data_IF_241747578094
#
_entry.id   IF_241747578094
#
_cell.length_a   1.000
_cell.length_b   1.000
_cell.length_c   1.000
_cell.angle_alpha   90.00
_cell.angle_beta   90.00
_cell.angle_gamma   90.00
#
_symmetry.space_group_name_H-M   'P 1'
#
loop_
_entity.id
_entity.type
_entity.pdbx_description
1 polymer ?
#
# COMPACT_ATOMS: atom_id res chain seq x y z
N UNK A 1 -10.05 11.57 -9.00
CA UNK A 1 -8.93 11.11 -9.36
C UNK A 1 -7.98 11.67 -9.00
N UNK A 2 -7.64 12.70 -9.31
CA UNK A 2 -6.88 13.68 -8.36
C UNK A 2 -6.07 13.55 -7.21
N UNK A 3 -7.08 14.00 -6.38
CA UNK A 3 -7.20 13.66 -4.85
C UNK A 3 -7.02 11.97 -4.43
N UNK A 4 -7.65 11.28 -5.04
CA UNK A 4 -7.05 9.58 -4.65
C UNK A 4 -5.72 9.41 -5.03
N UNK A 5 -4.93 9.85 -5.73
CA UNK A 5 -3.92 9.95 -5.78
C UNK A 5 -2.91 10.20 -4.49
N UNK A 6 -3.31 11.45 -3.91
CA UNK A 6 -2.58 11.81 -2.18
C UNK A 6 -2.89 10.76 -1.16
N UNK A 7 -3.77 9.65 -1.41
CA UNK A 7 -3.96 8.95 -0.33
C UNK A 7 -3.26 7.33 0.13
N UNK A 8 -2.26 7.29 -1.22
CA UNK A 8 -1.49 6.65 -1.48
C UNK A 8 0.11 7.05 -0.07
N UNK A 9 0.15 8.10 -0.20
CA UNK A 9 1.41 8.42 0.96
C UNK A 9 0.67 8.57 2.55
N UNK A 10 -0.92 9.53 2.14
CA UNK A 10 -1.44 8.90 3.56
C UNK A 10 -1.41 8.06 4.01
N UNK A 11 -2.11 6.95 4.09
CA UNK A 11 -2.06 5.35 4.45
C UNK A 11 -0.41 4.92 4.51
N UNK A 12 0.32 5.20 4.05
CA UNK A 12 1.40 4.72 3.76
C UNK A 12 2.66 4.94 4.91
N UNK A 13 2.20 6.94 5.17
CA UNK A 13 2.95 7.32 6.91
C UNK A 13 1.75 6.85 7.95
N UNK A 14 0.81 6.72 7.78
CA UNK A 14 -0.07 6.07 8.96
C UNK A 14 -0.27 4.59 9.48
N UNK A 15 0.34 3.89 8.25
CA UNK A 15 0.47 2.39 8.33
C UNK A 15 1.57 2.47 9.47
N UNK A 16 3.18 3.10 8.85
CA UNK A 16 4.50 3.32 9.02
C UNK A 16 4.34 3.74 10.53
N UNK A 17 3.91 5.19 10.56
CA UNK A 17 4.41 5.17 12.42
C UNK A 17 3.85 4.28 13.39
N UNK A 18 2.94 3.48 12.99
CA UNK A 18 2.55 2.25 13.86
C UNK A 18 4.06 1.43 14.22
N UNK A 19 4.74 0.76 12.85
CA UNK A 19 5.82 0.32 12.75
C UNK A 19 6.72 0.88 13.28
N UNK A 20 7.19 2.04 13.07
CA UNK A 20 8.39 2.44 13.60
C UNK A 20 8.49 2.71 15.05
N UNK A 21 6.93 2.42 15.11
CA UNK A 21 7.20 2.67 17.07
C UNK A 21 7.22 1.14 17.65
N UNK A 22 6.44 0.48 17.00
CA UNK A 22 6.27 -0.90 17.94
C UNK A 22 7.53 -1.46 17.49
N UNK A 23 7.87 -1.49 16.19
CA UNK A 23 8.30 -2.79 15.47
C UNK A 23 8.91 -3.50 16.51
N UNK A 24 10.82 -2.43 16.35
CA UNK A 24 11.57 -3.33 16.82
C UNK A 24 11.75 -3.29 18.65
N UNK A 25 10.84 -2.57 18.97
CA UNK A 25 10.35 -3.31 20.69
C UNK A 25 10.09 -4.26 20.31
N UNK A 26 9.45 -4.68 19.33
CA UNK A 26 8.21 -6.02 19.45
C UNK A 26 8.80 -7.31 18.96
N UNK A 27 10.39 -7.11 18.12
CA UNK A 27 10.73 -8.03 18.07
C UNK A 27 11.95 -8.71 19.31
N UNK A 28 12.02 -7.59 19.70
CA UNK A 28 13.24 -8.05 21.13
C UNK A 28 12.90 -8.34 21.95
N UNK A 29 11.02 -8.00 22.69
CA UNK A 29 10.85 -8.82 23.49
C UNK A 29 9.79 -10.22 23.08
N UNK A 30 10.03 -10.69 21.73
CA UNK A 30 9.58 -11.65 21.36
C UNK A 30 10.56 -12.84 20.18
N UNK A 31 11.99 -12.27 20.80
CA UNK A 31 13.38 -13.10 20.21
C UNK A 31 13.34 -14.34 20.53
N UNK A 32 12.72 -15.21 21.17
CA UNK A 32 12.53 -16.31 21.46
C UNK A 32 11.40 -16.97 20.56
N UNK A 33 9.87 -16.09 20.54
CA UNK A 33 9.39 -16.86 19.62
C UNK A 33 9.85 -16.68 18.03
N UNK A 34 10.27 -15.57 17.43
CA UNK A 34 10.91 -15.35 16.19
C UNK A 34 12.38 -16.74 16.42
N UNK A 35 13.06 -16.58 17.18
CA UNK A 35 14.14 -17.78 16.87
C UNK A 35 13.55 -18.53 16.41
N UNK A 36 12.68 -19.58 17.14
CA UNK A 36 11.75 -20.53 16.65
C UNK A 36 10.71 -20.33 15.56
N UNK A 37 10.30 -19.54 14.97
CA UNK A 37 9.34 -19.88 14.19
C UNK A 37 9.87 -18.47 13.17
N UNK A 38 9.82 -18.07 13.32
CA UNK A 38 10.63 -17.04 11.91
C UNK A 38 12.20 -16.16 12.35
N UNK A 39 12.91 -17.24 11.96
CA UNK A 39 14.57 -16.85 12.26
C UNK A 39 14.54 -15.72 11.29
N UNK A 40 13.94 -15.79 9.94
CA UNK A 40 13.95 -14.67 8.79
C UNK A 40 13.86 -13.55 9.38
N UNK A 41 12.82 -13.12 10.16
CA UNK A 41 12.74 -11.59 10.80
C UNK A 41 13.93 -11.30 11.87
N UNK A 42 14.28 -12.11 12.44
CA UNK A 42 15.28 -11.79 13.50
C UNK A 42 16.54 -11.58 12.46
N UNK A 43 16.54 -12.52 11.37
CA UNK A 43 18.41 -12.27 10.73
C UNK A 43 18.17 -11.01 9.74
N UNK A 44 17.08 -10.65 9.28
CA UNK A 44 16.74 -9.34 8.51
C UNK A 44 16.44 -8.07 9.28
N UNK A 45 16.80 -8.07 10.56
CA UNK A 45 16.27 -6.93 11.52
C UNK A 45 17.91 -7.03 12.75
N UNK A 46 18.72 -7.60 12.70
CA UNK A 46 19.78 -8.23 13.39
C UNK A 46 20.38 -6.86 13.38
N UNK A 47 20.78 -6.14 14.04
CA UNK A 47 21.84 -4.51 14.49
C UNK A 47 20.89 -3.34 13.88
N UNK A 48 19.53 -3.83 13.60
CA UNK A 48 19.11 -2.11 13.41
C UNK A 48 18.41 -1.43 14.31
N UNK A 49 18.46 -0.45 14.92
CA UNK A 49 17.73 0.47 15.50
C UNK A 49 16.54 0.75 15.13
N UNK A 50 15.58 1.39 15.90
CA UNK A 50 14.39 2.29 15.98
C UNK A 50 15.04 3.37 14.83
N UNK A 51 15.85 4.25 15.66
CA UNK A 51 16.18 5.16 14.37
C UNK A 51 16.46 4.49 13.03
N UNK A 52 17.29 3.98 12.73
CA UNK A 52 17.64 3.00 11.72
C UNK A 52 16.42 2.46 10.83
N UNK A 53 15.64 1.92 11.60
CA UNK A 53 14.49 1.67 11.07
C UNK A 53 13.59 2.76 10.61
N UNK A 54 13.15 4.01 11.27
CA UNK A 54 12.80 5.13 10.88
C UNK A 54 13.27 6.01 9.71
N UNK A 55 14.67 6.23 9.54
CA UNK A 55 15.14 6.52 8.47
C UNK A 55 15.15 5.46 7.05
N UNK A 56 14.82 4.13 7.04
CA UNK A 56 14.72 3.05 6.07
C UNK A 56 13.46 4.03 5.78
N UNK A 57 12.46 3.48 6.43
CA UNK A 57 10.48 3.87 6.33
C UNK A 57 10.79 5.52 5.92
N UNK A 58 11.47 6.64 6.29
CA UNK A 58 11.61 8.22 5.25
C UNK A 58 11.81 7.90 4.32
N UNK A 59 13.32 7.31 4.00
CA UNK A 59 13.75 6.76 2.76
C UNK A 59 12.67 6.48 1.37
N UNK A 60 11.57 5.20 2.22
CA UNK A 60 10.91 4.85 0.91
C UNK A 60 9.69 5.64 1.07
N UNK A 61 9.23 6.39 2.29
CA UNK A 61 7.82 7.66 1.92
C UNK A 61 8.45 8.71 1.19
N UNK A 62 9.63 9.31 1.15
CA UNK A 62 9.94 10.37 -0.19
C UNK A 62 9.62 9.80 -1.17
N UNK A 63 10.33 8.28 -1.91
CA UNK A 63 10.01 7.99 -2.97
C UNK A 63 8.24 7.76 -3.41
N UNK A 64 7.55 7.16 -2.60
CA UNK A 64 6.40 7.65 -2.45
C UNK A 64 5.67 8.39 -2.96
N UNK A 65 5.90 9.86 -1.84
CA UNK A 65 5.91 11.25 -2.29
C UNK A 65 6.13 11.06 -4.02
N UNK A 66 7.06 11.37 -4.17
CA UNK A 66 7.95 11.79 -5.07
C UNK A 66 6.83 11.16 -6.41
N UNK A 67 6.76 9.89 -6.93
CA UNK A 67 6.15 9.35 -7.40
C UNK A 67 4.75 9.68 -7.37
N UNK A 68 3.89 9.74 -5.99
CA UNK A 68 2.50 10.63 -6.19
C UNK A 68 2.38 11.88 -6.93
N UNK A 69 3.63 13.01 -6.63
CA UNK A 69 3.59 14.12 -7.12
C UNK A 69 3.74 14.66 -8.41
N UNK A 70 4.73 13.33 -9.14
CA UNK A 70 5.10 13.41 -10.38
C UNK A 70 3.66 12.97 -11.25
N UNK A 71 3.14 12.42 -10.61
CA UNK A 71 2.09 11.04 -11.06
C UNK A 71 1.05 12.47 -11.58
N UNK A 72 1.02 13.41 -10.42
CA UNK A 72 -0.11 14.35 -10.59
C UNK A 72 0.44 15.82 -11.18
N UNK A 73 1.44 15.76 -11.90
CA UNK A 73 1.79 17.01 -12.83
C UNK A 73 2.16 16.63 -14.32
N UNK A 74 2.71 15.37 -14.50
CA UNK A 74 2.88 14.88 -15.18
C UNK A 74 1.85 14.29 -16.22
N UNK A 75 1.37 13.89 -15.74
CA UNK A 75 0.02 13.30 -16.57
C UNK A 75 0.45 11.78 -17.20
N UNK A 76 1.37 11.17 -17.30
CA UNK A 76 1.68 10.19 -17.86
C UNK A 76 1.44 8.81 -17.65
N UNK A 77 0.79 7.60 -18.46
CA UNK A 77 0.93 6.61 -18.26
C UNK A 77 1.65 5.67 -17.64
N UNK A 78 2.93 5.99 -17.87
CA UNK A 78 3.92 5.13 -17.17
C UNK A 78 3.97 5.63 -15.98
N UNK A 79 3.87 7.11 -15.30
CA UNK A 79 3.78 7.00 -13.72
C UNK A 79 2.45 6.73 -12.90
N UNK A 80 1.73 6.84 -13.55
CA UNK A 80 0.67 6.12 -13.08
C UNK A 80 0.55 4.42 -13.27
N UNK A 81 1.17 3.85 -13.79
CA UNK A 81 1.80 2.29 -13.62
C UNK A 81 2.61 2.32 -12.55
N UNK A 82 3.60 3.14 -12.40
CA UNK A 82 4.25 3.14 -11.23
C UNK A 82 3.83 2.98 -9.96
N UNK A 83 2.62 4.32 -9.99
CA UNK A 83 1.83 4.35 -9.13
C UNK A 83 1.17 3.24 -8.13
N UNK A 84 0.28 2.93 -9.61
CA UNK A 84 -0.68 1.92 -9.16
C UNK A 84 0.14 0.47 -8.49
N UNK A 85 1.72 0.40 -9.03
CA UNK A 85 1.96 -0.56 -8.96
C UNK A 85 3.01 -0.45 -7.11
N UNK A 86 3.22 0.23 -7.12
CA UNK A 86 3.39 0.76 -5.69
C UNK A 86 2.39 0.64 -4.42
N UNK A 87 0.94 1.05 -5.21
CA UNK A 87 0.06 1.36 -4.53
C UNK A 87 -0.49 -0.40 -3.74
N UNK A 88 -0.23 -1.25 -5.08
CA UNK A 88 -1.06 -2.46 -5.46
C UNK A 88 0.11 -3.42 -4.30
N UNK A 89 1.38 -2.85 -4.02
CA UNK A 89 2.56 -3.81 -3.37
C UNK A 89 2.01 -3.22 -1.45
N UNK A 90 1.78 -2.13 -1.65
CA UNK A 90 1.68 -1.52 -0.34
C UNK A 90 0.58 -2.15 0.55
N UNK A 91 -0.88 -2.93 -0.74
CA UNK A 91 -1.97 -3.28 -0.20
C UNK A 91 -1.52 -4.93 0.38
N UNK A 92 -0.76 -5.44 -0.37
CA UNK A 92 -0.35 -6.85 -0.32
C UNK A 92 0.74 -6.71 0.90
N UNK A 93 1.86 -5.80 1.44
CA UNK A 93 2.07 -5.56 2.67
C UNK A 93 1.20 -5.57 3.71
N UNK A 94 0.08 -4.67 3.74
CA UNK A 94 -0.68 -5.10 4.83
C UNK A 94 -1.78 -6.21 5.26
N UNK A 95 -1.79 -6.88 3.80
CA UNK A 95 -2.02 -8.37 4.01
C UNK A 95 -1.50 -9.20 4.43
N UNK A 96 0.00 -8.90 3.72
CA UNK A 96 1.23 -9.74 4.69
C UNK A 96 1.63 -9.76 6.50
N UNK A 97 1.28 -8.16 7.14
CA UNK A 97 0.80 -7.45 8.55
C UNK A 97 0.03 -9.19 8.94
N UNK A 98 -1.54 -8.87 8.35
CA UNK A 98 -2.85 -9.82 8.90
C UNK A 98 -2.13 -11.19 8.58
N UNK A 99 -1.50 -11.53 7.77
CA UNK A 99 -1.20 -12.88 7.89
C UNK A 99 -0.08 -13.42 8.83
N UNK A 100 1.05 -12.74 8.99
CA UNK A 100 2.20 -12.68 9.74
C UNK A 100 1.47 -12.75 11.64
N UNK A 101 0.26 -12.11 11.90
CA UNK A 101 -0.12 -12.29 13.31
C UNK A 101 -0.70 -13.03 13.46
N UNK A 102 -1.63 -13.83 12.45
CA UNK A 102 -2.28 -14.98 12.44
C UNK A 102 -1.37 -16.17 12.50
N UNK A 103 -0.67 -16.06 12.11
CA UNK A 103 0.62 -17.35 11.83
C UNK A 103 0.66 -17.38 13.01
N UNK A 104 1.63 -16.31 13.88
CA UNK A 104 2.13 -15.93 14.97
C UNK A 104 1.19 -16.47 16.59
N UNK A 105 0.21 -16.35 15.66
CA UNK A 105 -0.77 -15.98 16.92
C UNK A 105 -0.66 -14.88 17.97
N UNK A 106 -0.63 -13.98 17.66
CA UNK A 106 0.03 -12.89 18.39
C UNK A 106 -0.19 -11.24 17.49
N UNK A 107 -0.65 -10.44 18.33
CA UNK A 107 -0.36 -8.82 17.75
C UNK A 107 1.02 -8.57 17.25
N UNK A 108 1.17 -8.23 16.02
CA UNK A 108 2.35 -7.77 15.82
C UNK A 108 2.51 -6.00 15.59
N UNK A 109 2.67 -5.26 15.57
CA UNK A 109 3.19 -3.78 15.13
C UNK A 109 2.46 -3.70 13.92
N UNK A 110 2.11 -3.14 13.48
CA UNK A 110 1.66 -2.49 12.35
C UNK A 110 -0.05 -3.28 12.10
N UNK A 111 -0.54 -3.82 12.84
CA UNK A 111 -1.49 -5.24 12.15
C UNK A 111 -3.07 -4.44 12.73
N UNK A 112 -2.87 -3.33 13.69
CA UNK A 112 -4.05 -2.16 13.86
C UNK A 112 -4.51 -1.43 12.72
N UNK A 113 -3.11 -0.40 12.14
CA UNK A 113 -3.18 0.16 10.55
C UNK A 113 -3.56 -0.83 9.46
N UNK A 114 -2.99 -1.77 8.98
CA UNK A 114 -2.88 -2.50 8.23
C UNK A 114 -4.52 -3.00 8.40
N UNK A 115 -5.30 -3.15 9.67
CA UNK A 115 -7.19 -3.49 9.33
C UNK A 115 -8.28 -2.45 9.27
N UNK A 116 -7.53 -1.29 9.61
CA UNK A 116 -7.90 0.06 9.13
C UNK A 116 -7.71 0.51 7.82
N UNK A 117 -6.81 0.34 7.25
CA UNK A 117 -6.27 1.48 5.93
C UNK A 117 -6.99 0.09 4.53
N UNK A 118 -6.50 -1.55 4.90
CA UNK A 118 -7.05 -1.89 3.87
C UNK A 118 -8.50 -2.33 3.29
N UNK A 119 -9.68 -2.02 3.91
CA UNK A 119 -11.32 -2.00 3.69
C UNK A 119 -11.13 -0.44 2.77
N UNK A 120 -10.26 0.78 2.83
CA UNK A 120 -10.27 2.05 2.36
C UNK A 120 -9.63 2.00 0.74
N UNK A 121 -8.22 0.89 1.06
CA UNK A 121 -7.52 0.64 -0.28
C UNK A 121 -8.68 -0.43 -0.90
N UNK A 122 -8.97 -1.41 -0.53
CA UNK A 122 -10.15 -1.97 -1.54
C UNK A 122 -11.04 -1.82 -1.21
N UNK A 123 -12.05 -0.55 -0.93
CA UNK A 123 -13.00 0.67 -1.60
C UNK A 123 -12.41 1.31 -2.87
N UNK A 124 -11.46 1.75 -2.40
CA UNK A 124 -10.45 2.68 -3.73
C UNK A 124 -10.05 1.98 -5.39
N UNK A 125 -10.32 0.35 -4.80
CA UNK A 125 -9.72 -0.29 -6.09
C UNK A 125 -11.10 -0.56 -6.84
N UNK A 126 -12.15 -1.04 -5.80
CA UNK A 126 -13.35 -1.18 -6.49
C UNK A 126 -14.09 0.04 -7.19
N UNK A 127 -14.21 1.57 -6.45
CA UNK A 127 -14.31 2.48 -7.07
C UNK A 127 -13.83 2.81 -8.22
N UNK A 128 -12.35 2.52 -8.92
CA UNK A 128 -11.75 2.74 -10.15
C UNK A 128 -12.10 1.55 -11.30
N UNK A 129 -12.07 0.62 -10.34
CA UNK A 129 -12.72 -0.82 -11.40
C UNK A 129 -13.97 -0.35 -12.10
N UNK A 130 -15.15 0.05 -11.14
CA UNK A 130 -16.64 0.58 -11.54
C UNK A 130 -16.17 1.97 -12.51
N UNK A 131 -15.85 2.98 -12.16
CA UNK A 131 -15.23 4.07 -13.06
C UNK A 131 -14.86 3.30 -14.40
N UNK A 132 -13.64 2.50 -14.63
CA UNK A 132 -13.27 1.94 -15.55
C UNK A 132 -14.48 1.64 -16.68
N UNK A 133 -15.06 0.64 -15.35
CA UNK A 133 -16.55 -0.46 -16.19
C UNK A 133 -17.51 0.57 -17.02
N UNK A 134 -17.88 1.24 -16.34
CA UNK A 134 -18.83 2.92 -16.74
C UNK A 134 -18.57 3.78 -17.91
N UNK A 135 -16.80 4.39 -18.05
CA UNK A 135 -16.71 4.37 -19.18
C UNK A 135 -16.34 3.58 -20.09
N UNK A 136 -16.10 2.43 -20.08
CA UNK A 136 -15.97 1.89 -21.64
C UNK A 136 -17.50 1.56 -21.84
N UNK A 137 -18.10 1.34 -20.97
CA UNK A 137 -19.99 1.04 -21.38
C UNK A 137 -19.80 2.33 -22.16
N UNK A 138 -19.94 3.45 -21.94
CA UNK A 138 -20.23 4.53 -22.13
C UNK A 138 -19.58 4.73 -23.83
N UNK A 139 -18.26 4.24 -23.76
CA UNK A 139 -17.56 4.50 -25.20
C UNK A 139 -18.40 3.32 -25.92
N UNK A 140 -18.57 2.58 -25.75
CA UNK A 140 -19.13 1.54 -26.45
C UNK A 140 -20.82 1.76 -27.13
N UNK A 141 -21.72 2.89 -26.22
CA UNK A 141 -23.05 2.80 -26.64
C UNK A 141 -22.67 4.49 -27.69
N UNK A 142 -21.81 5.22 -27.18
CA UNK A 142 -21.62 6.57 -28.24
C UNK A 142 -20.74 6.12 -29.63
N UNK A 143 -20.11 5.20 -29.82
CA UNK A 143 -19.35 4.01 -30.79
C UNK A 143 -20.34 4.12 -31.85
N UNK A 144 -21.54 2.93 -31.28
CA UNK A 144 -22.71 2.49 -32.08
C UNK A 144 -23.95 3.50 -32.03
N UNK A 145 -23.73 4.34 -31.87
CA UNK A 145 -24.95 5.31 -31.96
C UNK A 145 -24.23 6.04 -32.97
N UNK A 146 -22.99 6.52 -33.34
CA UNK A 146 -22.54 6.87 -34.61
C UNK A 146 -22.49 6.02 -35.61
N UNK A 147 -22.11 4.76 -35.54
CA UNK A 147 -22.90 3.62 -36.77
C UNK A 147 -23.78 3.46 -37.26
N UNK A 148 -25.02 3.92 -36.13
CA UNK A 148 -26.49 3.85 -36.68
C UNK A 148 -26.66 5.35 -37.46
N UNK A 149 -26.41 6.02 -37.15
CA UNK A 149 -26.46 7.63 -38.21
C UNK A 149 -25.82 7.80 -39.50
N UNK A 150 -25.08 6.92 -39.40
CA UNK A 150 -24.51 6.97 -40.74
C UNK A 150 -24.56 5.63 -41.87
N UNK A 151 -25.32 4.86 -41.42
CA UNK A 151 -26.79 4.03 -42.27
C UNK A 151 -27.81 4.71 -43.11
#
# INVERSE_FOLDING_TARGET
MKDTIWLFPLLFIFHDLEEIIGFMPWIERNEKLLAKKAVFILNTHKGLSTEGFALAVAEEFVVVLLVSFFTLICHTRLLYLIWLGGFVAFALHLVVHILQAIWLRRYIPALATSILCLPVISNLFFALWLGRQFSGWLNKIFYNSEKIEKL
#
